data_IF_639302074559
#
_entry.id   IF_639302074559
#
_cell.length_a   1.000
_cell.length_b   1.000
_cell.length_c   1.000
_cell.angle_alpha   90.00
_cell.angle_beta   90.00
_cell.angle_gamma   90.00
#
_symmetry.space_group_name_H-M   'P 1'
#
loop_
_entity.id
_entity.type
_entity.pdbx_description
1 polymer ?
#
# COMPACT_ATOMS: atom_id res chain seq x y z
N UNK A 1 -13.54 -22.87 27.97
CA UNK A 1 -12.48 -22.64 27.74
C UNK A 1 -12.24 -22.50 25.98
N UNK A 2 -13.58 -22.38 25.37
CA UNK A 2 -13.08 -21.78 24.40
C UNK A 2 -13.88 -20.43 23.97
N UNK A 3 -13.52 -19.50 24.68
CA UNK A 3 -14.22 -18.34 25.12
C UNK A 3 -13.28 -16.98 24.72
N UNK A 4 -12.11 -17.72 24.66
CA UNK A 4 -11.23 -16.64 24.88
C UNK A 4 -10.44 -16.22 22.86
N UNK A 5 -10.34 -17.22 22.00
CA UNK A 5 -10.31 -17.05 20.64
C UNK A 5 -11.10 -16.22 20.03
N UNK A 6 -12.56 -16.09 20.15
CA UNK A 6 -13.72 -14.89 19.54
C UNK A 6 -13.20 -13.72 19.77
N UNK A 7 -12.62 -13.58 21.19
CA UNK A 7 -12.69 -12.12 21.24
C UNK A 7 -11.44 -11.01 21.02
N UNK A 8 -10.12 -12.10 21.01
CA UNK A 8 -9.37 -11.48 20.35
C UNK A 8 -9.69 -11.16 18.46
N UNK A 9 -10.29 -12.28 18.05
CA UNK A 9 -10.25 -12.26 16.77
C UNK A 9 -11.00 -10.99 16.44
N UNK A 10 -12.36 -10.10 17.26
CA UNK A 10 -13.60 -9.39 17.61
C UNK A 10 -12.65 -7.94 17.32
N UNK A 11 -11.58 -8.04 18.36
CA UNK A 11 -11.06 -6.78 18.73
C UNK A 11 -9.87 -6.43 17.86
N UNK A 12 -9.21 -8.17 17.07
CA UNK A 12 -8.13 -7.38 15.63
C UNK A 12 -9.01 -6.81 15.00
N UNK A 13 -10.27 -7.39 14.46
CA UNK A 13 -11.19 -6.83 13.20
C UNK A 13 -11.97 -5.51 13.84
N UNK A 14 -12.36 -4.91 15.08
CA UNK A 14 -12.73 -3.69 15.73
C UNK A 14 -11.38 -2.53 14.92
N UNK A 15 -10.09 -3.05 15.24
CA UNK A 15 -8.82 -2.27 15.32
C UNK A 15 -8.89 -2.20 13.59
N UNK A 16 -8.57 -3.05 12.86
CA UNK A 16 -8.94 -2.81 11.30
C UNK A 16 -10.11 -1.98 11.13
N UNK A 17 -11.70 -1.89 11.59
CA UNK A 17 -12.55 -0.89 11.24
C UNK A 17 -12.06 0.68 11.72
N UNK A 18 -11.13 0.46 12.91
CA UNK A 18 -10.96 2.14 13.66
C UNK A 18 -9.95 2.84 12.85
N UNK A 19 -8.95 1.82 12.53
CA UNK A 19 -7.66 2.14 11.64
C UNK A 19 -7.44 2.10 10.76
N UNK A 20 -8.08 1.90 9.95
CA UNK A 20 -8.49 1.74 7.71
C UNK A 20 -7.70 0.04 7.97
N UNK A 21 -7.45 0.43 6.68
CA UNK A 21 -6.50 -0.86 5.78
C UNK A 21 -5.05 -0.34 5.60
N UNK A 22 -4.81 0.67 6.33
CA UNK A 22 -2.88 1.09 6.02
C UNK A 22 -2.50 0.21 6.65
N UNK A 23 -2.68 -0.54 8.03
CA UNK A 23 -2.30 -1.39 9.15
C UNK A 23 -2.11 -2.49 8.27
N UNK A 24 -3.07 -3.11 7.91
CA UNK A 24 -3.02 -4.55 7.27
C UNK A 24 -2.12 -4.71 6.32
N UNK A 25 -1.93 -3.57 5.68
CA UNK A 25 -0.86 -3.67 4.13
C UNK A 25 0.73 -3.02 5.03
N UNK A 26 0.83 -3.34 6.84
CA UNK A 26 2.30 -3.04 7.14
C UNK A 26 2.46 -3.83 8.07
N UNK A 27 3.53 -4.18 8.12
CA UNK A 27 4.52 -5.56 8.77
C UNK A 27 4.01 -5.37 10.32
N UNK A 28 3.27 -4.70 10.60
CA UNK A 28 2.72 -4.97 12.61
C UNK A 28 1.37 -5.36 12.88
N UNK A 29 1.46 -6.73 11.87
CA UNK A 29 0.16 -7.26 12.73
C UNK A 29 0.52 -8.85 12.94
N UNK A 30 0.80 -8.85 14.13
CA UNK A 30 1.66 -9.95 15.21
C UNK A 30 0.62 -11.03 15.87
N UNK A 31 -0.73 -11.22 15.57
CA UNK A 31 -2.01 -11.84 15.73
C UNK A 31 -2.45 -12.96 15.67
N UNK A 32 -1.88 -13.89 14.72
CA UNK A 32 -2.14 -14.76 13.74
C UNK A 32 -0.80 -15.91 13.80
N UNK A 33 -0.35 -16.56 14.95
CA UNK A 33 0.83 -16.93 14.44
C UNK A 33 0.82 -18.53 13.86
N UNK A 34 -0.38 -18.39 13.22
CA UNK A 34 -0.36 -20.03 12.27
C UNK A 34 -0.73 -19.74 10.92
N UNK A 35 -1.15 -18.29 10.26
CA UNK A 35 -1.21 -17.74 9.25
C UNK A 35 -0.02 -17.26 8.64
N UNK A 36 0.48 -16.73 10.02
CA UNK A 36 2.01 -15.63 9.82
C UNK A 36 3.09 -16.94 9.56
N UNK A 37 2.91 -18.20 9.71
CA UNK A 37 3.73 -19.13 9.64
C UNK A 37 4.02 -19.25 8.06
N UNK A 38 3.16 -19.90 7.38
CA UNK A 38 2.70 -20.06 6.69
C UNK A 38 3.05 -19.32 5.53
N UNK A 39 2.59 -18.21 5.76
CA UNK A 39 2.96 -16.86 4.69
C UNK A 39 4.28 -16.01 5.20
N UNK A 40 5.11 -16.39 6.13
CA UNK A 40 6.68 -16.62 6.15
C UNK A 40 7.29 -17.51 6.04
N UNK A 41 7.11 -18.80 5.49
CA UNK A 41 7.60 -19.85 4.83
C UNK A 41 7.32 -19.80 3.73
N UNK A 42 6.69 -19.24 3.13
CA UNK A 42 6.53 -19.10 1.87
C UNK A 42 7.55 -18.16 1.04
N UNK A 43 7.20 -16.86 2.26
CA UNK A 43 8.73 -15.67 1.70
C UNK A 43 9.38 -16.68 1.86
N UNK A 44 10.06 -17.20 2.89
CA UNK A 44 11.28 -17.51 2.92
C UNK A 44 11.81 -18.30 1.77
N UNK A 45 11.06 -19.47 1.41
CA UNK A 45 11.15 -20.26 0.34
C UNK A 45 11.19 -19.58 -0.87
N UNK A 46 10.58 -18.24 -1.47
CA UNK A 46 10.85 -17.46 -2.43
C UNK A 46 11.75 -16.49 -2.22
N UNK A 47 12.63 -16.17 -1.06
CA UNK A 47 13.72 -15.74 -0.77
C UNK A 47 15.12 -16.60 -1.13
N UNK A 48 14.71 -17.61 -0.62
CA UNK A 48 15.78 -18.85 -0.63
C UNK A 48 16.20 -19.43 -2.17
N UNK A 49 15.06 -19.21 -3.07
CA UNK A 49 15.01 -19.70 -4.24
C UNK A 49 15.44 -18.13 -5.08
N UNK A 50 15.47 -17.20 -5.12
CA UNK A 50 15.63 -16.47 -5.68
C UNK A 50 17.34 -15.81 -5.61
N UNK A 51 17.44 -16.58 -3.75
CA UNK A 51 19.44 -15.99 -3.71
C UNK A 51 19.37 -17.37 -4.26
N UNK A 52 19.28 -18.68 -4.39
CA UNK A 52 19.89 -19.66 -5.31
C UNK A 52 19.98 -19.27 -6.46
N UNK A 53 19.38 -18.70 -7.40
CA UNK A 53 19.53 -18.41 -8.26
C UNK A 53 20.14 -16.80 -9.02
N UNK A 54 20.93 -16.18 -7.56
CA UNK A 54 21.76 -14.82 -8.12
C UNK A 54 20.91 -13.66 -7.83
N UNK A 55 19.85 -13.53 -7.81
CA UNK A 55 18.60 -12.47 -8.34
C UNK A 55 18.72 -11.87 -7.07
N UNK A 56 19.88 -10.86 -6.53
CA UNK A 56 19.48 -9.84 -5.93
C UNK A 56 18.74 -8.99 -6.10
N UNK A 57 16.94 -9.15 -5.90
CA UNK A 57 15.91 -8.03 -5.94
C UNK A 57 15.96 -7.46 -4.57
N UNK A 58 16.85 -5.80 -5.13
CA UNK A 58 16.24 -5.16 -3.79
C UNK A 58 15.12 -4.89 -2.89
N UNK A 59 14.28 -5.17 -4.01
CA UNK A 59 12.63 -4.90 -3.54
C UNK A 59 12.21 -5.90 -2.57
N UNK A 60 13.02 -6.92 -2.53
CA UNK A 60 12.93 -7.81 -1.00
C UNK A 60 13.38 -7.36 0.25
N UNK A 61 14.33 -6.49 0.20
CA UNK A 61 14.79 -5.90 1.55
C UNK A 61 14.02 -4.75 2.63
N UNK A 62 12.63 -4.64 1.67
CA UNK A 62 12.19 -3.45 2.35
C UNK A 62 10.44 -3.78 2.45
N UNK A 63 9.60 -2.99 2.96
CA UNK A 63 8.22 -3.33 3.16
C UNK A 63 7.61 -2.00 2.77
N UNK A 64 6.44 -1.87 2.70
CA UNK A 64 5.64 -0.04 2.07
C UNK A 64 4.85 -0.24 2.71
N UNK A 65 4.48 1.28 3.81
CA UNK A 65 3.18 1.57 4.36
C UNK A 65 2.48 2.84 3.70
N UNK A 66 1.71 2.60 3.46
CA UNK A 66 0.36 3.80 3.53
C UNK A 66 -0.37 4.36 4.30
N UNK A 67 -0.11 5.38 4.76
CA UNK A 67 -0.57 5.91 6.09
C UNK A 67 -1.44 7.33 5.19
N UNK A 68 -2.36 7.25 4.80
CA UNK A 68 -3.33 8.76 4.48
C UNK A 68 -4.79 8.26 4.66
N UNK A 69 -5.22 9.37 4.65
CA UNK A 69 -6.39 9.89 5.44
C UNK A 69 -7.65 9.69 4.15
N UNK A 70 -7.90 8.34 4.06
CA UNK A 70 -9.07 7.45 3.38
C UNK A 70 -10.00 6.81 4.16
N UNK A 71 -11.36 6.43 4.06
CA UNK A 71 -12.28 5.16 4.08
C UNK A 71 -11.68 3.79 3.21
N UNK A 72 -11.37 3.28 3.38
CA UNK A 72 -10.80 1.88 3.23
C UNK A 72 -10.47 1.06 4.13
N UNK A 73 -12.25 0.63 3.84
CA UNK A 73 -12.12 -0.58 4.82
C UNK A 73 -13.32 -2.03 4.47
N UNK A 74 -13.69 -2.73 4.73
CA UNK A 74 -14.73 -3.78 4.79
C UNK A 74 -15.94 -3.26 5.66
N UNK A 75 -17.03 -2.83 5.26
CA UNK A 75 -18.01 -2.94 6.24
C UNK A 75 -19.17 -4.32 6.78
N UNK A 76 -19.35 -4.27 7.35
CA UNK A 76 -20.33 -5.44 8.63
C UNK A 76 -21.22 -5.83 7.62
N UNK A 77 -21.80 -5.02 7.19
CA UNK A 77 -22.88 -4.64 5.93
C UNK A 77 -22.77 -5.01 4.92
N UNK A 78 -21.38 -4.90 4.40
CA UNK A 78 -21.40 -5.67 2.82
C UNK A 78 -20.83 -7.44 2.96
N UNK A 79 -19.53 -7.57 3.57
CA UNK A 79 -19.32 -8.82 4.54
C UNK A 79 -19.19 -8.89 5.44
N UNK A 80 -20.82 -9.99 6.08
CA UNK A 80 -21.11 -9.95 7.85
C UNK A 80 -20.48 -11.15 8.41
N UNK A 81 -19.69 -12.15 7.71
CA UNK A 81 -18.97 -12.82 8.11
C UNK A 81 -17.29 -12.71 8.32
N UNK A 82 -17.27 -13.08 9.65
CA UNK A 82 -16.18 -12.36 9.86
C UNK A 82 -14.37 -12.88 9.27
N UNK A 83 -14.85 -14.63 9.07
CA UNK A 83 -13.22 -15.09 8.42
C UNK A 83 -13.40 -15.13 7.30
N UNK A 84 -14.33 -14.92 6.41
CA UNK A 84 -14.54 -14.47 5.30
C UNK A 84 -13.94 -13.17 4.74
N UNK A 85 -14.12 -11.96 5.75
CA UNK A 85 -14.00 -10.97 5.74
C UNK A 85 -12.05 -10.97 6.13
N UNK A 86 -11.86 -11.62 6.60
CA UNK A 86 -10.33 -11.95 6.93
C UNK A 86 -9.44 -12.25 5.54
N UNK A 87 -9.97 -13.22 5.15
CA UNK A 87 -9.39 -14.12 3.51
C UNK A 87 -9.24 -12.79 2.51
N UNK A 88 -10.64 -11.91 2.39
CA UNK A 88 -10.86 -11.11 1.73
C UNK A 88 -9.72 -9.83 2.10
N UNK A 89 -9.44 -9.45 3.03
CA UNK A 89 -8.64 -8.70 3.87
C UNK A 89 -6.89 -8.86 3.05
N UNK A 90 -6.76 -10.08 3.03
CA UNK A 90 -5.69 -10.94 3.39
C UNK A 90 -5.34 -10.62 1.71
N UNK A 91 -6.18 -11.37 0.53
CA UNK A 91 -6.00 -11.57 -0.72
C UNK A 91 -5.75 -10.32 -1.12
N UNK A 92 -6.40 -8.99 -0.98
CA UNK A 92 -6.20 -7.75 -0.90
C UNK A 92 -5.63 -6.89 -1.19
N UNK A 93 -3.81 -7.42 0.34
CA UNK A 93 -3.57 -7.04 0.67
C UNK A 93 -1.87 -7.77 0.00
N UNK A 94 -2.48 -9.00 -0.97
CA UNK A 94 -1.36 -9.63 -1.78
C UNK A 94 -1.45 -9.11 -3.40
N UNK A 95 -2.53 -7.69 -3.37
CA UNK A 95 -2.77 -7.54 -4.82
C UNK A 95 -1.42 -6.64 -5.23
N UNK A 96 -0.83 -7.05 -6.54
CA UNK A 96 0.81 -6.58 -6.86
C UNK A 96 0.35 -5.46 -8.42
N UNK A 97 -0.61 -5.94 -9.25
CA UNK A 97 -0.80 -5.63 -10.31
C UNK A 97 -2.32 -5.10 -10.92
N UNK A 98 -2.51 -4.51 -12.11
CA UNK A 98 -4.09 -3.92 -12.24
C UNK A 98 -4.91 -4.76 -11.95
N UNK A 99 -4.33 -5.70 -13.14
CA UNK A 99 -5.28 -7.16 -13.37
C UNK A 99 -5.51 -7.88 -11.99
N UNK A 100 -4.50 -8.31 -11.17
CA UNK A 100 -5.27 -8.99 -9.86
C UNK A 100 -6.50 -7.89 -8.79
N UNK A 101 -6.11 -6.54 -8.97
CA UNK A 101 -6.95 -5.32 -8.52
C UNK A 101 -8.43 -5.68 -9.13
N UNK A 102 -8.97 -5.69 -10.58
CA UNK A 102 -9.86 -6.05 -11.25
C UNK A 102 -10.22 -7.11 -11.24
N UNK A 103 -9.61 -8.81 -11.02
CA UNK A 103 -9.99 -9.61 -11.20
C UNK A 103 -11.25 -10.09 -9.46
N UNK A 104 -9.81 -9.32 -8.25
CA UNK A 104 -10.51 -8.86 -6.87
C UNK A 104 -11.51 -8.07 -7.07
N UNK A 105 -11.86 -7.19 -7.77
CA UNK A 105 -13.48 -6.46 -7.76
C UNK A 105 -14.53 -7.25 -8.23
N UNK A 106 -13.99 -8.26 -9.72
CA UNK A 106 -14.95 -8.62 -10.37
C UNK A 106 -15.66 -10.12 -9.40
N UNK A 107 -14.55 -10.36 -8.17
CA UNK A 107 -15.16 -11.21 -7.19
C UNK A 107 -15.81 -10.84 -6.30
N UNK A 108 -15.02 -9.74 -5.71
CA UNK A 108 -16.42 -8.86 -4.54
C UNK A 108 -17.57 -8.83 -5.34
N UNK A 109 -17.72 -8.54 -6.55
CA UNK A 109 -19.22 -8.02 -6.74
C UNK A 109 -19.83 -9.34 -7.37
N UNK A 110 -19.20 -10.37 -7.87
CA UNK A 110 -19.87 -11.81 -8.21
C UNK A 110 -20.18 -12.17 -6.67
N UNK A 111 -19.97 -12.01 -5.52
CA UNK A 111 -20.43 -12.89 -4.29
C UNK A 111 -20.99 -12.28 -3.60
N UNK A 112 -20.79 -11.24 -3.29
CA UNK A 112 -21.19 -10.21 -2.59
C UNK A 112 -21.93 -8.86 -2.92
N UNK A 113 -22.28 -8.57 -4.34
CA UNK A 113 -22.89 -7.81 -4.74
C UNK A 113 -21.89 -6.05 -5.22
N UNK A 114 -22.47 -5.62 -5.77
CA UNK A 114 -21.99 -4.13 -5.77
C UNK A 114 -21.14 -3.71 -4.33
N UNK A 115 -19.85 -3.38 -5.05
CA UNK A 115 -18.70 -2.78 -3.34
C UNK A 115 -19.04 -1.57 -2.93
N UNK A 116 -19.29 -0.92 -1.56
CA UNK A 116 -19.57 0.49 -1.30
C UNK A 116 -17.94 1.14 -1.31
N UNK A 117 -17.81 2.44 -1.66
CA UNK A 117 -17.12 3.30 -1.91
C UNK A 117 -15.75 2.57 -1.05
N UNK A 118 -15.62 2.39 0.26
CA UNK A 118 -14.60 2.14 1.05
C UNK A 118 -14.00 0.62 0.74
N UNK A 119 -14.86 -0.20 -0.13
CA UNK A 119 -14.23 -1.51 -0.22
C UNK A 119 -13.21 -1.01 -1.50
N UNK A 120 -14.33 -0.01 -2.48
CA UNK A 120 -12.79 0.39 -3.89
C UNK A 120 -11.96 1.08 -3.62
N UNK A 121 -11.60 2.21 -2.13
CA UNK A 121 -10.66 2.50 -1.34
C UNK A 121 -9.55 1.59 -1.08
N UNK A 122 -9.91 0.70 -0.71
CA UNK A 122 -9.20 -0.38 -0.41
C UNK A 122 -8.16 -0.80 -1.40
N UNK A 123 -9.38 -0.97 -2.10
CA UNK A 123 -8.79 -2.44 -3.53
C UNK A 123 -7.24 -0.98 -3.86
N UNK A 124 -7.65 0.54 -3.89
CA UNK A 124 -6.78 1.31 -4.32
C UNK A 124 -5.84 1.29 -3.76
N UNK A 125 -5.71 1.75 -2.40
CA UNK A 125 -4.76 1.35 -1.35
C UNK A 125 -3.94 0.60 -1.72
N UNK A 126 -4.28 -0.87 -1.43
CA UNK A 126 -3.12 -2.37 -2.09
C UNK A 126 -2.99 -1.67 -3.40
N UNK A 127 -3.16 -1.07 -4.22
CA UNK A 127 -2.48 -1.39 -5.46
C UNK A 127 -2.17 -0.41 -5.44
N UNK A 128 -2.21 0.94 -4.85
CA UNK A 128 -1.06 2.20 -4.14
C UNK A 128 0.12 1.74 -3.95
N UNK A 129 0.07 0.90 -3.01
CA UNK A 129 0.86 0.30 -1.61
C UNK A 129 1.88 -0.33 -3.26
N UNK A 130 1.29 -1.58 -4.02
CA UNK A 130 2.50 -2.44 -5.01
C UNK A 130 3.05 -1.27 -5.77
N UNK A 131 2.55 0.25 -6.12
CA UNK A 131 3.00 1.27 -7.25
C UNK A 131 4.10 1.61 -6.31
N UNK A 132 3.96 1.78 -5.07
CA UNK A 132 4.87 2.88 -4.45
C UNK A 132 6.31 1.74 -3.97
N UNK A 133 6.01 0.26 -3.63
CA UNK A 133 7.03 -0.66 -3.40
C UNK A 133 7.80 -0.62 -4.90
N UNK A 134 7.16 -0.56 -5.97
CA UNK A 134 7.68 -0.72 -7.22
C UNK A 134 8.71 0.34 -7.42
N UNK A 135 8.46 1.52 -7.16
CA UNK A 135 9.66 3.09 -7.23
C UNK A 135 10.47 3.35 -5.70
N UNK A 136 10.72 2.23 -4.80
CA UNK A 136 11.12 2.12 -3.35
C UNK A 136 11.12 3.08 -2.50
N UNK A 137 9.47 3.27 -2.30
CA UNK A 137 9.19 3.91 -1.25
C UNK A 137 8.90 3.31 -0.29
N UNK A 138 9.32 3.55 0.84
CA UNK A 138 9.07 2.40 2.29
C UNK A 138 7.91 2.98 3.03
N UNK A 139 7.79 4.41 3.09
CA UNK A 139 6.26 4.83 3.48
C UNK A 139 5.98 5.86 2.76
N UNK A 140 4.37 5.85 2.54
CA UNK A 140 3.74 7.48 2.30
C UNK A 140 3.12 7.74 3.74
N UNK A 141 2.88 8.94 3.75
CA UNK A 141 2.41 9.26 5.20
C UNK A 141 1.88 10.90 5.23
N UNK A 142 0.34 10.98 5.41
CA UNK A 142 -0.08 11.78 5.31
C UNK A 142 -0.04 12.60 6.89
N UNK A 143 0.37 14.07 6.69
CA UNK A 143 -0.20 14.78 7.73
C UNK A 143 -0.70 16.14 7.46
N UNK A 144 -2.05 16.15 7.05
CA UNK A 144 -2.95 17.15 7.18
C UNK A 144 -2.65 17.50 5.46
N UNK A 145 -2.46 18.43 4.80
CA UNK A 145 -2.41 18.62 3.35
C UNK A 145 -0.98 17.92 2.88
N UNK A 146 0.21 17.72 3.68
CA UNK A 146 0.98 16.96 3.53
C UNK A 146 1.29 15.55 3.30
N UNK A 147 1.84 14.54 2.04
CA UNK A 147 1.76 13.27 2.03
C UNK A 147 3.61 14.00 1.95
N UNK A 148 3.68 12.24 2.61
CA UNK A 148 5.83 12.38 2.67
C UNK A 148 5.79 10.75 2.17
N UNK A 149 6.47 11.14 0.96
CA UNK A 149 7.30 9.73 0.50
C UNK A 149 8.30 9.02 0.96
N UNK A 150 8.85 8.27 1.93
CA UNK A 150 9.69 7.97 2.73
C UNK A 150 10.31 6.91 0.96
N UNK A 151 11.79 6.96 0.98
CA UNK A 151 12.20 6.55 -0.09
C UNK A 151 13.52 4.92 0.73
N UNK A 152 13.76 4.10 0.27
CA UNK A 152 14.40 3.50 -0.13
C UNK A 152 15.96 3.47 0.49
N UNK A 153 16.71 3.51 1.19
CA UNK A 153 18.15 4.20 1.25
C UNK A 153 18.99 4.09 0.02
N UNK A 154 18.51 2.37 -0.37
CA UNK A 154 19.46 2.00 -1.43
C UNK A 154 18.47 1.84 -3.32
N UNK A 155 17.45 2.87 -3.21
CA UNK A 155 16.85 2.86 -4.34
C UNK A 155 17.62 3.24 -5.38
N UNK A 156 17.11 2.05 -6.42
CA UNK A 156 17.82 2.16 -7.60
C UNK A 156 16.91 3.10 -8.93
N UNK A 157 17.12 4.52 -8.75
CA UNK A 157 16.50 5.38 -9.62
C UNK A 157 17.55 6.08 -10.22
N UNK A 158 17.21 7.04 -11.22
CA UNK A 158 18.04 7.75 -12.00
C UNK A 158 17.69 9.07 -11.32
N UNK A 159 19.05 9.62 -10.63
CA UNK A 159 19.12 10.91 -9.83
C UNK A 159 18.90 12.15 -10.19
N UNK A 160 19.32 11.98 -12.01
CA UNK A 160 19.47 13.30 -12.86
C UNK A 160 17.84 13.47 -13.10
N UNK A 161 16.90 12.72 -13.24
CA UNK A 161 15.25 13.02 -13.35
C UNK A 161 14.68 13.78 -12.17
N UNK A 162 15.44 13.65 -11.02
CA UNK A 162 14.63 14.18 -9.76
C UNK A 162 14.48 15.80 -9.72
N UNK A 163 15.42 16.51 -10.99
CA UNK A 163 15.23 18.16 -10.73
C UNK A 163 14.16 18.20 -11.88
N UNK A 164 13.69 17.36 -12.92
CA UNK A 164 12.94 17.50 -14.02
C UNK A 164 11.22 17.29 -13.46
N UNK A 165 11.22 15.80 -12.48
CA UNK A 165 9.78 15.61 -11.41
C UNK A 165 9.59 17.30 -10.87
N UNK A 166 10.35 17.93 -10.03
CA UNK A 166 10.22 18.37 -9.14
C UNK A 166 9.55 19.79 -10.14
N UNK A 167 10.26 20.14 -11.05
CA UNK A 167 9.71 21.15 -11.89
C UNK A 167 7.94 20.72 -12.36
N UNK A 168 8.02 19.15 -12.68
CA UNK A 168 6.53 18.89 -13.61
C UNK A 168 5.48 20.09 -12.25
N UNK A 169 5.93 19.49 -11.06
CA UNK A 169 5.12 19.77 -9.86
C UNK A 169 5.19 20.97 -9.28
N UNK A 170 6.28 22.04 -9.82
CA UNK A 170 6.41 23.41 -8.80
C UNK A 170 6.85 23.33 -7.80
N UNK A 171 6.06 24.09 -6.66
CA UNK A 171 6.51 24.67 -5.41
C UNK A 171 5.79 23.42 -4.59
N UNK A 172 4.83 22.46 -5.23
CA UNK A 172 4.06 21.00 -4.53
C UNK A 172 4.61 20.13 -4.07
N UNK A 173 5.97 19.59 -5.05
CA UNK A 173 6.93 18.63 -5.19
C UNK A 173 7.79 19.62 -4.51
N UNK A 174 8.83 18.36 -3.15
CA UNK A 174 10.33 19.05 -2.81
C UNK A 174 10.90 17.86 -2.52
N UNK A 175 12.22 17.71 -2.92
CA UNK A 175 12.79 16.78 -2.49
C UNK A 175 13.95 16.86 -1.64
N UNK A 176 13.94 16.35 -0.45
CA UNK A 176 14.76 16.44 0.41
C UNK A 176 16.07 15.00 0.62
N UNK A 177 17.28 15.83 0.67
CA UNK A 177 18.47 14.23 1.14
C UNK A 177 18.56 14.72 2.40
N UNK A 178 18.25 13.57 2.99
CA UNK A 178 18.65 12.93 4.26
C UNK A 178 19.27 11.34 4.61
N UNK A 179 19.78 10.78 5.32
CA UNK A 179 19.87 9.79 5.70
C UNK A 179 18.50 8.57 5.02
N UNK A 180 17.39 9.14 5.24
CA UNK A 180 16.65 8.36 4.93
C UNK A 180 15.74 9.71 3.68
N UNK A 181 15.89 9.75 2.39
CA UNK A 181 15.64 10.54 1.29
C UNK A 181 14.22 10.00 1.04
N UNK A 182 13.91 11.47 1.00
CA UNK A 182 12.26 11.52 0.88
C UNK A 182 11.75 12.78 0.22
N UNK A 183 10.36 12.54 -0.43
CA UNK A 183 10.10 13.75 -1.30
C UNK A 183 8.89 14.10 -0.37
N UNK A 184 8.65 15.44 -0.38
CA UNK A 184 7.26 16.15 0.33
C UNK A 184 6.23 16.48 -0.48
N UNK A 185 4.83 16.61 -0.82
CA UNK A 185 4.15 16.89 -1.80
C UNK A 185 2.58 17.68 -1.10
N UNK A 186 2.57 19.12 -1.63
CA UNK A 186 1.75 19.72 -0.84
C UNK A 186 0.23 20.03 -1.51
N UNK A 187 -0.50 19.40 -1.24
CA UNK A 187 -2.01 19.14 -1.25
C UNK A 187 -2.39 20.35 -2.30
N UNK A 188 -2.47 21.71 -0.65
CA UNK A 188 -3.08 23.10 -0.91
C UNK A 188 -2.21 23.42 -2.20
N UNK A 189 -1.23 23.69 -2.72
CA UNK A 189 -0.15 24.30 -3.84
C UNK A 189 -0.20 23.82 -4.89
N UNK A 190 -0.89 22.20 -4.94
CA UNK A 190 -1.46 22.25 -6.52
C UNK A 190 -2.59 22.48 -7.32
N UNK A 191 -2.10 23.20 -8.28
CA UNK A 191 -4.16 23.33 -9.10
C UNK A 191 -4.07 22.43 -9.35
N UNK A 192 -3.62 21.25 -9.04
CA UNK A 192 -4.39 19.67 -9.52
C UNK A 192 -5.44 19.12 -8.18
N UNK A 193 -5.11 20.07 -6.92
CA UNK A 193 -5.80 18.98 -5.95
C UNK A 193 -7.06 19.88 -4.90
N UNK A 194 -7.43 20.49 -5.89
CA UNK A 194 -8.63 21.58 -5.47
C UNK A 194 -10.01 20.72 -5.42
N UNK A 195 -10.39 19.16 -6.04
CA UNK A 195 -11.26 18.74 -6.16
C UNK A 195 -10.87 17.78 -6.33
N UNK A 196 -9.86 16.77 -6.63
CA UNK A 196 -9.67 15.27 -6.25
C UNK A 196 -9.03 14.58 -5.42
N UNK A 197 -9.48 13.58 -5.37
CA UNK A 197 -9.18 13.04 -4.02
C UNK A 197 -8.06 12.35 -3.78
N UNK A 198 -7.15 12.35 -2.18
CA UNK A 198 -5.81 12.22 -2.12
C UNK A 198 -5.54 10.89 -3.04
N UNK A 199 -6.24 9.72 -3.17
CA UNK A 199 -5.71 8.55 -3.84
C UNK A 199 -5.48 8.91 -5.47
N UNK A 200 -6.02 9.46 -5.74
CA UNK A 200 -5.88 10.05 -7.56
C UNK A 200 -4.47 10.64 -7.29
N UNK A 201 -4.11 11.75 -6.35
CA UNK A 201 -3.22 12.72 -6.84
C UNK A 201 -1.77 11.81 -6.06
N UNK A 202 -2.17 10.96 -5.67
CA UNK A 202 -0.86 10.50 -5.26
C UNK A 202 -0.38 8.78 -6.06
N UNK A 203 -1.97 8.47 -6.50
CA UNK A 203 -2.02 7.35 -7.53
C UNK A 203 -1.03 7.99 -8.76
N UNK A 204 -1.32 9.24 -9.35
CA UNK A 204 -1.06 9.88 -10.44
C UNK A 204 0.70 10.41 -9.90
N UNK A 205 1.03 10.85 -8.94
CA UNK A 205 2.12 11.09 -8.57
C UNK A 205 3.12 9.98 -8.53
N UNK A 206 2.78 8.97 -7.92
CA UNK A 206 3.79 7.99 -8.10
C UNK A 206 3.82 6.91 -9.62
N UNK A 207 3.02 6.97 -10.55
CA UNK A 207 2.98 6.12 -11.26
C UNK A 207 4.04 7.61 -12.56
N UNK A 208 3.67 8.56 -12.37
CA UNK A 208 5.04 9.26 -12.98
C UNK A 208 6.53 9.36 -12.35
N UNK A 209 6.85 9.57 -10.94
CA UNK A 209 7.81 8.63 -10.53
C UNK A 209 8.38 7.63 -11.37
N UNK A 210 7.44 6.29 -11.22
CA UNK A 210 7.77 5.55 -12.00
C UNK A 210 8.33 5.70 -13.39
N UNK A 211 7.69 6.31 -14.03
CA UNK A 211 7.94 6.75 -15.46
C UNK A 211 9.48 7.03 -15.68
N UNK A 212 9.54 7.75 -14.43
CA UNK A 212 10.77 9.27 -14.64
C UNK A 212 11.85 8.57 -13.96
N UNK A 213 11.68 8.19 -13.15
CA UNK A 213 13.00 8.05 -11.99
C UNK A 213 13.61 6.41 -12.09
N UNK A 214 12.26 5.46 -12.47
CA UNK A 214 12.94 4.04 -12.64
C UNK A 214 13.48 3.84 -14.18
N UNK A 215 14.64 3.63 -14.16
CA UNK A 215 15.70 2.91 -15.68
C UNK A 215 14.56 1.32 -15.83
N UNK A 216 14.23 1.39 -17.15
CA UNK A 216 14.00 0.39 -17.74
C UNK A 216 15.42 -0.35 -17.74
N UNK A 217 16.17 -1.52 -17.18
CA UNK A 217 16.66 -2.46 -17.59
C UNK A 217 16.52 -2.78 -18.54
#
# INVERSE_FOLDING_TARGET
EYSDLGSGFKIAMRDLEIRGAGNLLGAEQSGHMEAVGYDLYCKMLSEAVKEAKGIEDISDKFDTTVDIVTDAYIPAGYIANEFQKLDIYKRIAGIETEEEKDEMLEELIDRFGEPPKSVLSLLRVARLKALAHAVYITEIKQTGSLIKLTMFERARINPEKIPELITRYKSSLKFNMAENPYFTFDLKNGSVAKKRDVLDVVEELISQMRKELITAE
#
